data_IF_300148384033
#
_entry.id   IF_300148384033
#
_cell.length_a   1.000
_cell.length_b   1.000
_cell.length_c   1.000
_cell.angle_alpha   90.00
_cell.angle_beta   90.00
_cell.angle_gamma   90.00
#
_symmetry.space_group_name_H-M   'P 1'
#
loop_
_entity.id
_entity.type
_entity.pdbx_description
1 polymer ?
#
# COMPACT_ATOMS: atom_id res chain seq x y z
N UNK A 1 -9.45 -5.22 76.69
CA UNK A 1 -8.90 -6.98 77.28
C UNK A 1 -9.82 -7.30 76.66
N UNK A 2 -9.34 -8.75 76.31
CA UNK A 2 -8.71 -9.22 75.61
C UNK A 2 -7.86 -9.57 74.42
N UNK A 3 -6.27 -9.47 73.93
CA UNK A 3 -5.57 -10.26 74.60
C UNK A 3 -5.39 -11.68 74.00
N UNK A 4 -4.68 -12.18 73.11
CA UNK A 4 -3.69 -13.16 72.41
C UNK A 4 -2.98 -13.99 71.55
N UNK A 5 -2.47 -13.77 70.47
CA UNK A 5 -0.44 -13.48 70.66
C UNK A 5 -0.14 -14.74 70.25
N UNK A 6 1.30 -13.67 69.84
CA UNK A 6 2.53 -14.37 68.83
C UNK A 6 2.87 -15.76 68.88
N UNK A 7 3.45 -16.21 67.71
CA UNK A 7 4.51 -16.95 67.51
C UNK A 7 4.87 -17.55 66.28
N UNK A 8 6.46 -16.25 66.04
CA UNK A 8 7.25 -17.29 65.24
C UNK A 8 8.57 -17.82 66.44
N UNK A 9 9.09 -18.69 65.98
CA UNK A 9 10.09 -18.49 65.17
C UNK A 9 11.00 -20.01 64.84
N UNK A 10 12.04 -20.38 63.87
CA UNK A 10 13.22 -20.48 64.05
C UNK A 10 14.39 -20.95 63.29
N UNK A 11 15.23 -20.19 63.10
CA UNK A 11 16.63 -20.19 62.21
C UNK A 11 17.55 -21.21 62.41
N UNK A 12 18.39 -21.76 62.00
CA UNK A 12 19.74 -21.90 62.02
C UNK A 12 20.50 -22.07 61.10
N UNK A 13 21.47 -20.85 60.65
CA UNK A 13 23.22 -21.16 60.90
C UNK A 13 23.47 -22.56 60.64
N UNK A 14 24.67 -22.44 59.82
CA UNK A 14 26.29 -22.16 59.63
C UNK A 14 27.24 -23.04 58.56
N UNK A 15 27.65 -22.19 57.79
CA UNK A 15 29.16 -22.60 57.96
C UNK A 15 30.21 -22.63 56.55
N UNK A 16 31.08 -21.69 55.80
CA UNK A 16 32.19 -22.40 55.72
C UNK A 16 32.63 -24.07 55.63
N UNK A 17 33.79 -23.92 54.03
CA UNK A 17 34.56 -24.20 53.74
C UNK A 17 34.84 -23.80 52.38
N UNK A 18 36.09 -23.60 52.05
CA UNK A 18 37.05 -23.36 51.60
C UNK A 18 37.39 -24.70 50.70
N UNK A 19 38.02 -24.65 49.34
CA UNK A 19 39.05 -25.89 48.87
C UNK A 19 39.86 -24.99 47.70
N UNK A 20 40.94 -25.09 47.81
CA UNK A 20 41.76 -24.30 46.72
C UNK A 20 42.24 -25.53 45.46
N UNK A 21 42.71 -25.40 44.54
CA UNK A 21 43.49 -26.14 44.14
C UNK A 21 43.68 -27.45 43.39
N UNK A 22 43.80 -27.67 42.11
CA UNK A 22 45.16 -27.32 41.69
C UNK A 22 45.72 -27.23 40.18
N UNK A 23 46.24 -25.95 39.58
CA UNK A 23 46.73 -25.68 38.56
C UNK A 23 48.06 -27.24 38.24
N UNK A 24 48.04 -27.98 36.77
CA UNK A 24 48.92 -28.79 36.81
C UNK A 24 49.69 -28.44 35.14
N UNK A 25 50.41 -27.91 35.01
CA UNK A 25 51.67 -27.57 34.02
C UNK A 25 52.30 -28.52 33.48
N UNK A 26 52.25 -29.32 32.52
CA UNK A 26 53.64 -30.16 31.94
C UNK A 26 53.57 -30.26 30.79
N UNK A 27 54.71 -29.02 30.48
CA UNK A 27 55.50 -29.23 28.89
C UNK A 27 56.46 -30.42 28.98
N UNK A 28 56.60 -31.20 27.87
CA UNK A 28 57.99 -31.83 27.28
C UNK A 28 58.03 -31.51 26.35
N UNK A 29 59.16 -31.08 25.71
CA UNK A 29 59.70 -30.86 24.57
C UNK A 29 60.80 -31.59 24.00
N UNK A 30 60.11 -31.89 22.31
CA UNK A 30 61.32 -31.84 21.35
C UNK A 30 61.97 -33.66 21.62
N UNK A 31 61.79 -34.20 20.51
CA UNK A 31 62.92 -34.38 19.51
C UNK A 31 62.41 -34.62 18.18
N UNK A 32 63.43 -34.52 17.45
CA UNK A 32 63.04 -34.00 16.23
C UNK A 32 64.14 -35.26 15.31
N UNK A 33 63.75 -35.67 13.84
CA UNK A 33 64.95 -35.89 13.00
C UNK A 33 63.70 -36.64 11.35
N UNK A 34 63.80 -36.37 10.16
CA UNK A 34 62.98 -35.93 9.38
C UNK A 34 62.58 -36.99 8.32
N UNK A 35 61.50 -37.21 7.90
CA UNK A 35 61.42 -37.99 6.44
C UNK A 35 60.77 -36.93 5.56
N UNK A 36 61.71 -36.77 4.52
CA UNK A 36 61.13 -36.40 3.12
C UNK A 36 59.95 -37.10 2.57
N UNK A 37 58.78 -36.43 2.46
CA UNK A 37 57.91 -36.73 1.06
C UNK A 37 57.76 -35.48 0.46
N UNK A 38 57.71 -35.52 -0.73
CA UNK A 38 57.69 -34.64 -1.95
C UNK A 38 55.90 -34.10 -1.77
N UNK A 39 56.15 -32.89 -2.12
CA UNK A 39 55.01 -32.15 -2.16
C UNK A 39 53.93 -32.82 -3.72
N UNK A 40 52.22 -32.79 -3.13
CA UNK A 40 51.52 -32.93 -4.34
C UNK A 40 50.47 -32.02 -3.79
N UNK A 41 50.16 -30.80 -3.66
CA UNK A 41 48.54 -30.46 -3.03
C UNK A 41 47.75 -30.54 -3.84
N UNK A 42 47.00 -31.51 -3.99
CA UNK A 42 46.19 -31.34 -4.48
C UNK A 42 44.74 -30.74 -4.19
N UNK A 43 44.60 -29.27 -4.62
CA UNK A 43 43.61 -28.45 -4.52
C UNK A 43 42.67 -29.01 -5.08
N UNK A 44 40.79 -29.48 -4.73
CA UNK A 44 39.47 -29.52 -5.44
C UNK A 44 39.35 -28.11 -6.20
N UNK A 45 39.45 -28.44 -7.81
CA UNK A 45 38.77 -27.21 -8.46
C UNK A 45 37.95 -27.61 -8.68
N UNK A 46 36.91 -26.18 -7.68
CA UNK A 46 35.91 -25.83 -7.89
C UNK A 46 35.34 -25.51 -9.34
N UNK A 47 34.68 -26.36 -10.34
CA UNK A 47 34.02 -26.13 -11.80
C UNK A 47 33.31 -25.26 -11.40
N UNK A 48 33.36 -24.00 -11.39
CA UNK A 48 32.64 -22.52 -11.57
C UNK A 48 32.07 -23.12 -13.12
N UNK A 49 30.83 -23.55 -13.52
CA UNK A 49 29.98 -23.24 -14.67
C UNK A 49 29.49 -21.91 -14.58
N UNK A 50 30.49 -21.52 -16.13
CA UNK A 50 30.50 -19.89 -16.39
C UNK A 50 29.37 -20.04 -17.47
N UNK A 51 28.19 -19.48 -16.86
CA UNK A 51 27.31 -19.30 -18.26
C UNK A 51 27.37 -18.02 -18.87
N UNK A 52 28.50 -17.45 -19.49
CA UNK A 52 28.53 -16.53 -20.31
C UNK A 52 29.57 -16.45 -20.93
N UNK A 53 29.43 -16.75 -22.51
CA UNK A 53 30.78 -16.45 -23.10
C UNK A 53 30.84 -15.14 -24.03
N UNK A 54 30.49 -13.83 -23.56
CA UNK A 54 30.91 -12.91 -24.08
C UNK A 54 31.88 -11.94 -23.19
N UNK A 55 32.86 -11.44 -23.81
CA UNK A 55 34.42 -10.41 -23.56
C UNK A 55 33.43 -9.29 -23.25
N UNK A 56 34.10 -8.71 -21.97
CA UNK A 56 33.80 -7.70 -21.21
C UNK A 56 34.15 -6.64 -21.67
N UNK A 57 33.30 -5.87 -22.27
CA UNK A 57 33.17 -4.82 -22.66
C UNK A 57 33.06 -3.68 -21.80
N UNK A 58 34.14 -2.45 -20.44
CA UNK A 58 34.40 -1.59 -20.22
C UNK A 58 33.50 -0.96 -20.89
N UNK A 59 32.54 -0.04 -20.10
CA UNK A 59 31.42 1.29 -20.51
C UNK A 59 32.81 2.26 -20.49
N UNK A 60 32.47 2.65 -22.14
CA UNK A 60 33.18 4.24 -22.24
C UNK A 60 32.43 5.38 -22.27
N UNK A 61 32.63 6.03 -21.03
CA UNK A 61 31.72 7.05 -20.83
C UNK A 61 32.40 7.91 -21.40
N UNK A 62 31.35 8.45 -22.58
CA UNK A 62 31.90 9.75 -23.38
C UNK A 62 31.65 10.57 -22.86
N UNK A 63 31.98 11.80 -22.43
CA UNK A 63 31.74 13.47 -21.95
C UNK A 63 30.37 13.65 -22.27
N UNK A 64 29.82 14.32 -21.60
CA UNK A 64 28.50 14.96 -21.21
C UNK A 64 28.57 16.25 -22.48
N UNK A 65 28.06 15.74 -23.91
CA UNK A 65 27.91 16.53 -24.74
C UNK A 65 26.23 16.65 -25.12
N UNK A 66 26.06 17.55 -23.61
CA UNK A 66 24.37 17.78 -23.30
C UNK A 66 24.46 18.99 -24.82
N UNK A 67 24.76 19.35 -25.52
CA UNK A 67 24.00 20.58 -26.27
C UNK A 67 24.25 19.89 -28.31
N UNK A 68 22.97 19.43 -28.37
CA UNK A 68 22.72 19.03 -29.44
C UNK A 68 21.37 18.84 -29.60
N UNK A 69 20.64 19.57 -31.09
CA UNK A 69 19.28 19.53 -31.37
C UNK A 69 18.58 18.11 -30.69
N UNK A 70 17.79 17.84 -29.91
CA UNK A 70 16.92 16.63 -30.20
C UNK A 70 16.99 15.94 -31.19
N UNK A 71 17.17 14.67 -31.29
CA UNK A 71 17.62 13.47 -32.36
C UNK A 71 15.86 13.79 -32.97
N UNK A 72 16.36 13.41 -34.54
CA UNK A 72 14.96 13.49 -34.64
C UNK A 72 14.43 12.22 -34.60
N UNK A 73 13.09 12.21 -34.54
CA UNK A 73 12.17 10.69 -34.52
C UNK A 73 12.70 9.73 -35.42
N UNK A 74 12.40 8.82 -35.18
CA UNK A 74 13.30 8.22 -36.47
C UNK A 74 11.80 8.05 -37.54
N UNK A 75 11.91 8.11 -38.54
CA UNK A 75 11.16 7.76 -39.92
C UNK A 75 10.65 6.49 -39.71
N UNK A 76 8.95 7.05 -39.87
CA UNK A 76 8.26 5.45 -40.00
C UNK A 76 8.86 4.22 -40.35
N UNK A 77 8.63 2.89 -39.85
CA UNK A 77 9.38 2.19 -40.43
C UNK A 77 9.22 1.55 -41.19
N UNK A 78 10.18 0.90 -42.45
CA UNK A 78 10.36 0.64 -43.59
C UNK A 78 9.14 -0.21 -43.85
N UNK A 79 8.92 0.10 -45.36
CA UNK A 79 7.93 -0.58 -46.41
C UNK A 79 7.67 -2.16 -45.98
N UNK A 80 8.49 -2.67 -45.36
CA UNK A 80 8.70 -4.80 -45.16
C UNK A 80 7.51 -4.74 -44.06
N UNK A 81 7.00 -3.92 -43.18
CA UNK A 81 6.02 -3.93 -41.76
C UNK A 81 4.66 -3.55 -42.22
N UNK A 82 4.11 -2.92 -43.43
CA UNK A 82 2.69 -3.17 -44.14
C UNK A 82 2.40 -4.38 -44.27
N UNK A 83 2.18 -5.57 -43.37
CA UNK A 83 1.08 -6.62 -43.29
C UNK A 83 -0.07 -6.26 -43.41
N UNK A 84 -1.05 -5.72 -44.37
CA UNK A 84 -2.21 -6.00 -44.12
C UNK A 84 -3.57 -5.38 -43.86
N UNK A 85 -4.00 -4.82 -44.09
CA UNK A 85 -5.53 -4.28 -43.73
C UNK A 85 -5.68 -2.76 -44.81
N UNK A 86 -5.22 -3.01 -45.89
CA UNK A 86 -5.89 -2.24 -47.19
C UNK A 86 -6.79 -3.35 -47.80
N UNK A 87 -7.49 -3.67 -47.51
CA UNK A 87 -8.81 -4.17 -47.98
C UNK A 87 -9.91 -3.08 -48.32
N UNK A 88 -9.57 -2.93 -49.67
CA UNK A 88 -10.71 -1.88 -50.68
C UNK A 88 -11.85 -1.07 -50.06
N UNK A 89 -11.97 -0.03 -50.30
CA UNK A 89 -13.14 0.79 -49.94
C UNK A 89 -14.26 -0.48 -50.84
N UNK A 90 -15.11 -1.38 -49.77
CA UNK A 90 -16.69 -1.14 -50.04
C UNK A 90 -17.08 -1.21 -49.06
N UNK A 91 -17.90 0.32 -49.40
CA UNK A 91 -18.89 1.04 -48.91
C UNK A 91 -20.14 0.31 -48.18
N UNK A 92 -19.91 -0.65 -47.30
CA UNK A 92 -20.70 -1.11 -47.05
C UNK A 92 -21.61 0.06 -46.15
N UNK A 93 -22.93 -0.22 -45.83
CA UNK A 93 -23.90 0.84 -44.81
C UNK A 93 -23.26 0.56 -43.75
N UNK A 94 -23.36 1.79 -43.02
CA UNK A 94 -22.76 1.69 -41.45
C UNK A 94 -23.90 1.19 -40.69
N UNK A 95 -23.82 -0.13 -40.06
CA UNK A 95 -24.84 -0.94 -39.17
C UNK A 95 -25.26 0.19 -38.29
N UNK A 96 -26.70 0.25 -38.18
CA UNK A 96 -27.42 0.93 -37.00
C UNK A 96 -27.05 1.23 -35.74
N UNK A 97 -26.16 0.15 -35.50
CA UNK A 97 -25.79 0.09 -34.05
C UNK A 97 -24.79 0.84 -33.97
N UNK A 98 -23.58 1.14 -35.06
CA UNK A 98 -22.31 2.00 -35.43
C UNK A 98 -22.31 3.47 -35.72
N UNK A 99 -23.81 3.63 -36.48
CA UNK A 99 -24.36 5.11 -36.65
C UNK A 99 -24.49 5.84 -35.01
N UNK A 100 -25.34 4.87 -34.49
CA UNK A 100 -25.92 5.24 -32.89
C UNK A 100 -24.57 5.35 -31.85
N UNK A 101 -23.76 4.85 -31.74
CA UNK A 101 -22.82 5.04 -31.12
C UNK A 101 -21.96 6.18 -31.64
N UNK A 102 -21.90 6.76 -32.74
CA UNK A 102 -21.63 7.67 -33.19
C UNK A 102 -21.96 8.86 -32.57
N UNK A 103 -23.37 8.90 -32.21
CA UNK A 103 -24.52 9.55 -31.91
C UNK A 103 -24.87 9.90 -30.72
N UNK A 104 -24.05 8.81 -30.20
CA UNK A 104 -24.17 9.10 -29.11
C UNK A 104 -22.85 9.72 -27.93
N UNK A 105 -21.55 9.42 -28.60
CA UNK A 105 -19.62 9.39 -28.57
C UNK A 105 -20.24 11.58 -28.09
N UNK A 106 -20.75 11.56 -30.00
CA UNK A 106 -21.00 13.40 -30.41
C UNK A 106 -21.38 13.88 -29.60
N UNK A 107 -22.90 13.95 -28.92
CA UNK A 107 -23.78 14.27 -28.19
C UNK A 107 -22.82 14.45 -26.80
N UNK A 108 -21.99 13.20 -26.02
CA UNK A 108 -21.36 13.67 -25.05
C UNK A 108 -20.41 14.34 -25.19
N UNK A 109 -19.78 15.09 -26.20
CA UNK A 109 -18.57 15.50 -26.70
C UNK A 109 -18.89 17.23 -25.76
N UNK A 110 -20.50 17.25 -24.91
CA UNK A 110 -20.82 18.40 -24.72
C UNK A 110 -21.32 17.78 -23.49
N UNK A 111 -21.50 19.24 -22.21
CA UNK A 111 -22.03 19.30 -21.17
C UNK A 111 -23.24 19.42 -21.45
N UNK A 112 -24.22 18.65 -21.41
CA UNK A 112 -25.65 18.91 -21.57
C UNK A 112 -26.28 19.58 -20.25
N UNK A 113 -25.76 19.55 -19.44
CA UNK A 113 -26.34 19.95 -17.57
C UNK A 113 -26.34 21.59 -17.65
N UNK A 114 -26.97 22.34 -17.53
CA UNK A 114 -26.51 23.75 -16.99
C UNK A 114 -26.07 24.08 -15.22
N UNK A 115 -27.30 23.31 -14.35
CA UNK A 115 -27.13 23.34 -13.08
C UNK A 115 -26.21 22.21 -12.52
N UNK A 116 -26.37 22.10 -11.36
CA UNK A 116 -25.99 20.75 -10.07
C UNK A 116 -26.37 21.39 -9.03
N UNK A 117 -27.61 20.12 -7.97
CA UNK A 117 -28.03 20.27 -6.76
C UNK A 117 -27.67 19.31 -5.94
N UNK A 118 -27.35 19.40 -4.74
CA UNK A 118 -27.94 18.29 -3.74
C UNK A 118 -29.32 18.55 -3.23
N UNK A 119 -29.71 17.58 -3.32
CA UNK A 119 -31.31 17.14 -2.86
C UNK A 119 -31.25 16.18 -1.66
N UNK A 120 -31.74 16.78 -0.17
CA UNK A 120 -31.63 15.60 0.85
C UNK A 120 -33.17 15.23 0.62
N UNK A 121 -33.29 14.12 0.30
CA UNK A 121 -35.02 13.78 0.82
C UNK A 121 -35.03 12.33 1.94
N UNK A 122 -35.94 12.91 2.97
CA UNK A 122 -36.28 12.05 4.04
C UNK A 122 -34.92 11.39 4.74
N UNK A 123 -34.11 10.53 4.12
CA UNK A 123 -32.61 10.15 4.72
C UNK A 123 -31.51 9.76 3.93
N UNK A 124 -31.78 10.38 2.67
CA UNK A 124 -30.28 9.90 1.87
C UNK A 124 -30.68 11.27 1.14
N UNK A 125 -29.22 11.74 0.57
CA UNK A 125 -29.17 12.70 -0.54
C UNK A 125 -29.01 11.94 -2.22
N UNK A 126 -29.19 13.37 -3.10
CA UNK A 126 -29.06 12.99 -4.44
C UNK A 126 -28.25 13.64 -5.11
N UNK A 127 -27.61 13.66 -5.82
CA UNK A 127 -27.33 14.71 -7.15
C UNK A 127 -28.32 14.58 -8.30
N UNK A 128 -28.86 16.09 -8.37
CA UNK A 128 -29.22 16.24 -9.44
C UNK A 128 -28.49 17.27 -10.43
N UNK A 129 -28.38 16.81 -12.06
CA UNK A 129 -28.40 17.47 -13.27
C UNK A 129 -29.19 17.67 -14.10
N UNK A 130 -29.38 19.31 -13.50
CA UNK A 130 -30.12 20.47 -14.09
C UNK A 130 -31.50 19.66 -12.99
N UNK A 131 -32.73 18.94 -13.03
CA UNK A 131 -33.31 17.90 -12.88
C UNK A 131 -33.79 16.43 -12.92
N UNK A 132 -32.33 15.70 -13.17
CA UNK A 132 -32.18 14.59 -13.72
C UNK A 132 -30.88 13.93 -12.28
N UNK A 133 -31.20 12.86 -12.08
CA UNK A 133 -30.78 12.60 -10.83
C UNK A 133 -29.39 11.54 -11.33
N UNK A 134 -28.18 11.59 -10.57
CA UNK A 134 -26.76 10.79 -11.23
C UNK A 134 -27.35 9.66 -11.20
N UNK A 135 -27.26 8.67 -11.57
CA UNK A 135 -27.04 7.15 -12.37
C UNK A 135 -25.58 6.51 -11.97
N UNK A 136 -25.50 5.05 -10.77
CA UNK A 136 -24.87 4.38 -11.20
C UNK A 136 -24.69 3.60 -12.24
N UNK A 137 -23.54 2.67 -13.48
CA UNK A 137 -23.22 2.01 -14.06
C UNK A 137 -24.42 0.85 -14.46
N UNK A 138 -24.60 0.66 -13.35
CA UNK A 138 -26.22 -0.14 -13.02
C UNK A 138 -27.36 0.18 -13.43
N UNK A 139 -27.21 1.53 -13.63
CA UNK A 139 -28.35 2.63 -14.37
C UNK A 139 -29.57 2.87 -13.22
N UNK A 140 -28.91 2.46 -11.53
CA UNK A 140 -30.14 3.02 -10.70
C UNK A 140 -29.90 4.05 -10.10
N UNK A 141 -29.89 5.06 -9.41
CA UNK A 141 -30.31 6.48 -8.68
C UNK A 141 -29.07 6.20 -7.77
N UNK A 142 -28.00 6.96 -7.83
CA UNK A 142 -26.52 7.56 -6.91
C UNK A 142 -27.25 7.43 -5.96
N UNK A 143 -27.68 7.26 -4.79
CA UNK A 143 -28.08 7.15 -3.38
C UNK A 143 -27.12 7.54 -2.42
N UNK A 144 -26.76 8.39 -1.78
CA UNK A 144 -26.04 9.15 -0.54
C UNK A 144 -26.40 8.76 0.65
N UNK A 145 -25.77 8.48 1.75
CA UNK A 145 -26.52 8.30 2.87
C UNK A 145 -26.46 10.28 3.31
N UNK A 146 -27.70 10.48 4.02
CA UNK A 146 -27.89 11.56 4.85
C UNK A 146 -26.51 12.08 5.85
N UNK A 147 -25.89 10.78 6.47
CA UNK A 147 -25.04 11.16 7.42
C UNK A 147 -23.64 11.41 6.75
N UNK A 148 -23.81 11.39 5.02
CA UNK A 148 -22.82 12.35 4.59
C UNK A 148 -22.76 13.09 3.15
N UNK A 149 -23.14 14.28 3.68
CA UNK A 149 -23.02 15.66 3.28
C UNK A 149 -21.96 15.79 2.54
N UNK A 150 -20.55 15.64 2.62
CA UNK A 150 -19.65 16.16 2.29
C UNK A 150 -19.85 15.48 1.11
N UNK A 151 -19.86 13.83 1.12
CA UNK A 151 -19.48 13.06 0.01
C UNK A 151 -20.32 13.89 -0.88
N UNK A 152 -22.12 13.99 -0.38
CA UNK A 152 -23.09 14.58 -1.51
C UNK A 152 -22.37 15.95 -2.41
N UNK A 153 -21.55 16.53 -1.42
CA UNK A 153 -21.21 17.94 -2.09
C UNK A 153 -19.54 17.93 -3.17
N UNK A 154 -19.06 16.73 -2.53
CA UNK A 154 -17.76 16.19 -3.40
C UNK A 154 -17.96 15.69 -4.65
N UNK A 155 -19.32 15.05 -5.07
CA UNK A 155 -19.95 14.15 -5.86
C UNK A 155 -20.58 15.49 -6.89
N UNK A 156 -21.46 16.64 -6.17
CA UNK A 156 -21.93 17.38 -6.98
C UNK A 156 -21.05 18.31 -7.59
N UNK A 157 -19.68 18.64 -6.90
CA UNK A 157 -18.44 19.87 -7.55
C UNK A 157 -17.82 19.09 -8.63
N UNK A 158 -18.02 17.61 -8.39
CA UNK A 158 -17.32 16.85 -9.82
C UNK A 158 -18.14 16.74 -11.04
N UNK A 159 -19.32 17.08 -11.10
CA UNK A 159 -20.56 17.12 -11.87
C UNK A 159 -20.44 18.95 -12.37
N UNK A 160 -20.38 19.53 -11.64
CA UNK A 160 -20.23 20.90 -11.66
C UNK A 160 -19.18 21.92 -12.34
N UNK A 161 -18.00 21.58 -12.44
CA UNK A 161 -17.03 21.67 -12.83
C UNK A 161 -16.54 20.47 -14.65
N UNK A 162 -17.15 19.71 -14.33
CA UNK A 162 -17.13 18.82 -15.61
C UNK A 162 -17.21 19.71 -16.69
N UNK A 163 -16.13 19.82 -18.00
CA UNK A 163 -16.52 20.64 -19.17
C UNK A 163 -17.37 19.69 -20.37
N UNK A 164 -17.24 18.27 -20.11
CA UNK A 164 -18.26 17.30 -20.96
C UNK A 164 -18.54 16.37 -20.37
N UNK A 165 -19.72 15.79 -20.88
CA UNK A 165 -20.46 14.55 -20.63
C UNK A 165 -19.63 13.96 -20.51
N UNK A 166 -18.14 13.02 -21.80
CA UNK A 166 -17.59 12.47 -22.16
C UNK A 166 -15.99 12.28 -20.89
N UNK A 167 -16.07 13.16 -20.24
CA UNK A 167 -15.57 12.95 -18.85
C UNK A 167 -15.76 11.95 -17.96
N UNK A 168 -17.30 12.32 -17.60
CA UNK A 168 -17.51 11.03 -17.06
C UNK A 168 -17.43 9.49 -17.34
N UNK A 169 -16.77 9.56 -18.12
CA UNK A 169 -16.93 8.41 -18.91
C UNK A 169 -15.63 8.04 -18.58
N UNK A 170 -14.46 8.62 -17.72
CA UNK A 170 -13.15 8.79 -17.00
C UNK A 170 -13.42 8.82 -16.15
N UNK A 171 -12.88 7.55 -14.90
CA UNK A 171 -12.72 7.38 -13.81
C UNK A 171 -11.95 8.25 -12.82
N UNK A 172 -10.86 8.79 -13.54
CA UNK A 172 -9.87 9.86 -13.24
C UNK A 172 -11.35 11.29 -13.33
N UNK A 173 -12.33 11.49 -13.31
CA UNK A 173 -12.73 12.74 -13.94
C UNK A 173 -13.97 12.30 -12.90
N UNK A 174 -14.12 11.47 -12.42
CA UNK A 174 -15.37 10.80 -11.09
C UNK A 174 -15.00 10.48 -10.21
N UNK A 175 -14.01 10.14 -9.18
CA UNK A 175 -13.39 9.57 -8.66
C UNK A 175 -14.37 9.27 -6.95
N UNK A 176 -15.16 10.47 -6.79
CA UNK A 176 -16.19 10.32 -5.47
C UNK A 176 -17.11 9.92 -5.84
N UNK A 177 -18.16 9.99 -7.61
CA UNK A 177 -19.29 9.49 -7.74
C UNK A 177 -18.99 7.83 -8.56
N UNK A 178 -18.14 7.53 -8.45
CA UNK A 178 -17.42 5.67 -9.27
C UNK A 178 -16.95 5.18 -8.13
N UNK A 179 -16.54 5.76 -6.52
CA UNK A 179 -16.42 5.47 -5.49
C UNK A 179 -18.01 5.38 -4.23
N UNK A 180 -18.77 6.21 -4.72
CA UNK A 180 -20.26 6.57 -3.87
C UNK A 180 -21.00 5.40 -5.14
N UNK A 181 -20.95 5.08 -6.03
CA UNK A 181 -21.25 4.01 -7.10
C UNK A 181 -21.07 2.82 -6.49
N UNK A 182 -19.99 2.53 -6.79
CA UNK A 182 -19.30 1.56 -5.84
C UNK A 182 -19.56 0.47 -4.58
N UNK A 183 -19.64 1.73 -3.58
CA UNK A 183 -20.34 1.57 -1.67
C UNK A 183 -22.06 1.50 -2.08
N UNK A 184 -23.02 1.71 -2.93
CA UNK A 184 -24.02 1.87 -3.31
C UNK A 184 -24.50 -0.14 -3.63
N UNK A 185 -23.52 -0.43 -4.59
CA UNK A 185 -23.73 -1.69 -5.50
C UNK A 185 -23.43 -2.58 -4.43
N UNK A 186 -22.26 -2.53 -3.45
CA UNK A 186 -22.46 -3.14 -2.10
C UNK A 186 -23.42 -3.44 -1.70
N UNK A 187 -23.77 -2.32 -0.71
CA UNK A 187 -24.83 -2.12 -0.08
C UNK A 187 -26.38 -3.01 -0.70
N UNK A 188 -26.11 -2.75 -1.93
CA UNK A 188 -27.35 -3.28 -2.34
C UNK A 188 -27.44 -4.90 -2.65
N UNK A 189 -26.48 -5.25 -3.46
CA UNK A 189 -26.22 -6.74 -3.06
C UNK A 189 -26.21 -6.99 -1.55
N UNK A 190 -25.40 -7.11 -0.40
CA UNK A 190 -25.95 -7.29 0.45
C UNK A 190 -27.18 -7.07 1.04
N UNK A 191 -27.70 -6.53 0.93
CA UNK A 191 -29.31 -6.23 0.78
C UNK A 191 -29.48 -7.03 0.43
N UNK A 192 -29.61 -7.94 -1.10
CA UNK A 192 -30.24 -8.84 -2.11
C UNK A 192 -29.49 -10.44 -1.09
N UNK A 193 -28.96 -10.37 -0.08
CA UNK A 193 -28.18 -11.52 0.48
C UNK A 193 -27.27 -12.12 -0.77
N UNK A 194 -26.51 -11.45 -1.91
CA UNK A 194 -25.78 -11.28 -2.28
C UNK A 194 -24.10 -10.83 -2.17
N UNK A 195 -23.23 -11.77 -1.68
CA UNK A 195 -22.49 -11.28 -1.28
C UNK A 195 -20.70 -11.56 -1.97
N UNK A 196 -20.92 -11.50 -3.22
CA UNK A 196 -19.94 -11.96 -3.99
C UNK A 196 -18.94 -10.45 -4.38
N UNK A 197 -19.18 -9.47 -4.66
CA UNK A 197 -18.49 -8.62 -4.40
C UNK A 197 -17.48 -8.41 -3.23
N UNK A 198 -18.10 -8.66 -1.98
CA UNK A 198 -17.49 -8.33 -0.62
C UNK A 198 -16.63 -9.70 -0.85
N UNK A 199 -16.90 -10.83 -0.93
CA UNK A 199 -15.76 -12.19 -0.97
C UNK A 199 -14.31 -11.71 -1.72
N UNK A 200 -14.62 -10.83 -2.79
CA UNK A 200 -13.95 -10.29 -3.86
C UNK A 200 -12.78 -9.64 -3.42
N UNK A 201 -13.56 -8.64 -2.58
CA UNK A 201 -12.95 -7.46 -1.52
C UNK A 201 -11.47 -8.32 -0.64
N UNK A 202 -12.68 -9.11 0.30
CA UNK A 202 -12.15 -9.94 1.43
C UNK A 202 -10.88 -10.53 0.79
N UNK A 203 -10.88 -11.19 -0.47
CA UNK A 203 -9.71 -12.15 -1.35
C UNK A 203 -8.82 -10.94 -1.49
N UNK A 204 -9.12 -10.06 -2.27
CA UNK A 204 -8.00 -9.10 -2.27
C UNK A 204 -7.20 -8.29 -0.74
N UNK A 205 -8.00 -8.28 -0.27
CA UNK A 205 -7.28 -7.48 1.40
C UNK A 205 -6.56 -9.02 2.03
N UNK A 206 -6.66 -10.07 1.67
CA UNK A 206 -5.65 -10.91 2.37
C UNK A 206 -4.72 -11.42 1.51
N UNK A 207 -5.02 -11.10 0.10
CA UNK A 207 -3.57 -10.96 -0.34
C UNK A 207 -2.48 -9.98 -0.50
N UNK A 208 -3.02 -8.71 -0.21
CA UNK A 208 -2.59 -7.32 0.04
C UNK A 208 -1.76 -7.60 1.67
N UNK A 209 -2.71 -8.79 2.66
CA UNK A 209 -1.98 -9.08 3.57
C UNK A 209 -0.44 -9.24 3.58
N UNK A 210 -0.61 -10.82 3.11
CA UNK A 210 0.51 -11.55 2.98
C UNK A 210 1.39 -11.11 2.20
N UNK A 211 1.45 -9.43 1.78
CA UNK A 211 2.25 -9.05 0.84
C UNK A 211 2.34 -7.29 1.21
N UNK A 212 1.69 -7.12 2.20
CA UNK A 212 1.38 -5.72 2.97
C UNK A 212 3.15 -4.94 2.77
N UNK A 213 3.03 -3.33 2.15
CA UNK A 213 4.08 -2.60 2.25
C UNK A 213 4.87 -2.19 2.83
N UNK A 214 3.78 -1.98 4.24
CA UNK A 214 4.43 -2.11 5.82
C UNK A 214 4.70 -3.10 6.46
N UNK A 215 5.02 -4.38 6.07
CA UNK A 215 5.56 -5.50 6.70
C UNK A 215 6.42 -6.37 5.74
N UNK A 216 7.01 -5.46 4.95
CA UNK A 216 8.28 -5.96 4.18
C UNK A 216 9.09 -4.78 4.41
N UNK A 217 9.92 -5.27 5.05
CA UNK A 217 11.03 -3.94 5.60
C UNK A 217 12.95 -4.38 4.85
N UNK A 218 13.33 -4.16 4.73
CA UNK A 218 14.76 -3.98 4.43
C UNK A 218 15.60 -5.11 5.34
N UNK A 219 16.36 -5.92 5.05
CA UNK A 219 17.06 -7.11 5.68
C UNK A 219 18.06 -6.30 6.30
N UNK A 220 18.14 -6.94 7.93
CA UNK A 220 18.94 -6.14 8.88
C UNK A 220 20.66 -6.71 8.27
N UNK A 221 21.46 -5.15 7.85
CA UNK A 221 22.52 -5.54 7.45
C UNK A 221 23.73 -5.40 8.70
N UNK A 222 24.44 -6.77 8.79
CA UNK A 222 25.27 -7.55 9.24
C UNK A 222 26.75 -6.30 9.33
N UNK A 223 27.38 -5.74 8.34
CA UNK A 223 28.56 -5.00 8.27
C UNK A 223 28.70 -4.19 6.73
N UNK A 224 29.74 -2.86 7.83
CA UNK A 224 29.70 -1.98 6.73
C UNK A 224 28.69 -1.55 5.43
N UNK A 225 28.17 -0.28 5.98
CA UNK A 225 27.34 0.79 5.79
C UNK A 225 28.23 1.74 5.30
N UNK A 226 28.96 2.36 4.78
CA UNK A 226 29.58 3.66 5.43
C UNK A 226 28.38 4.67 6.34
N UNK A 227 28.75 4.90 7.32
CA UNK A 227 27.59 6.09 8.04
C UNK A 227 27.24 7.14 7.10
N UNK A 228 26.09 7.10 6.45
CA UNK A 228 26.19 8.48 5.83
C UNK A 228 26.05 9.51 6.83
N UNK A 229 26.52 11.05 6.76
CA UNK A 229 26.61 11.74 7.64
C UNK A 229 25.23 12.89 6.74
N UNK A 230 24.61 13.72 8.03
CA UNK A 230 23.97 14.98 7.16
C UNK A 230 25.10 16.03 7.23
N UNK A 231 25.02 17.14 6.62
CA UNK A 231 25.82 17.78 6.70
C UNK A 231 25.93 18.55 7.61
N UNK A 232 25.32 18.25 9.07
CA UNK A 232 25.87 18.76 10.44
C UNK A 232 26.50 17.44 11.09
N UNK A 233 26.76 16.75 10.50
CA UNK A 233 27.92 15.19 11.19
C UNK A 233 26.84 14.08 11.73
N UNK A 234 25.47 14.81 11.88
CA UNK A 234 24.20 13.38 12.32
C UNK A 234 24.31 12.53 11.14
N UNK A 235 24.73 11.05 12.01
CA UNK A 235 23.83 9.83 10.58
C UNK A 235 22.81 9.83 10.43
N UNK A 236 22.37 9.36 8.92
CA UNK A 236 21.77 9.18 8.65
C UNK A 236 20.69 7.96 9.05
N UNK A 237 19.37 8.39 9.48
CA UNK A 237 18.33 6.96 9.85
C UNK A 237 18.47 6.01 8.36
N UNK A 238 18.63 4.55 8.80
CA UNK A 238 18.70 3.97 7.90
C UNK A 238 16.47 3.36 7.27
N UNK A 239 16.66 3.31 6.44
CA UNK A 239 15.82 2.23 5.64
C UNK A 239 14.98 1.98 6.25
N UNK A 240 15.40 0.73 7.35
CA UNK A 240 14.97 -0.28 8.12
C UNK A 240 14.38 0.41 9.43
N UNK A 241 15.74 1.46 9.90
CA UNK A 241 14.55 1.51 11.21
C UNK A 241 13.35 2.91 10.73
N UNK A 242 13.52 3.39 9.98
CA UNK A 242 12.19 4.52 9.53
C UNK A 242 11.28 3.31 9.12
N UNK A 243 11.20 2.50 8.21
CA UNK A 243 10.38 1.12 8.68
C UNK A 243 9.70 0.32 9.97
N UNK A 244 10.27 0.22 10.35
CA UNK A 244 9.78 -0.33 11.77
C UNK A 244 9.35 0.49 12.64
N UNK A 245 10.03 1.91 12.87
CA UNK A 245 9.65 2.92 13.51
C UNK A 245 7.73 3.46 13.06
N UNK A 246 7.50 3.59 11.91
CA UNK A 246 6.33 4.08 10.92
C UNK A 246 5.45 2.76 10.78
N UNK A 247 5.88 1.37 10.66
CA UNK A 247 5.02 0.06 10.94
C UNK A 247 4.66 0.00 12.40
N UNK A 248 6.14 -0.13 13.37
CA UNK A 248 5.29 -0.15 14.76
C UNK A 248 4.64 1.06 15.41
N UNK A 249 3.94 2.15 14.72
CA UNK A 249 3.10 3.07 15.57
C UNK A 249 2.40 2.61 14.83
N UNK A 250 1.50 2.49 13.40
CA UNK A 250 0.73 1.70 12.74
C UNK A 250 -0.17 0.38 13.57
N UNK A 251 1.03 -0.71 13.77
CA UNK A 251 0.82 -1.95 14.53
C UNK A 251 0.38 -1.84 15.58
N UNK A 252 0.64 -1.44 16.51
CA UNK A 252 0.34 -0.70 17.68
C UNK A 252 -0.52 -0.45 18.38
N UNK A 253 -1.22 0.61 17.05
CA UNK A 253 -2.42 1.14 17.22
C UNK A 253 -3.26 0.20 16.88
N UNK A 254 -3.25 -0.78 15.84
CA UNK A 254 -4.11 -1.61 14.80
C UNK A 254 -3.89 -2.97 16.33
N UNK A 255 -3.20 -3.38 16.96
CA UNK A 255 -3.03 -4.39 18.00
C UNK A 255 -3.65 -4.02 19.33
N UNK A 256 -4.05 -2.69 19.33
CA UNK A 256 -4.89 -2.38 20.68
C UNK A 256 -5.84 -1.73 20.58
N UNK A 257 -6.13 -1.41 19.43
CA UNK A 257 -7.16 -0.69 19.19
C UNK A 257 -8.34 -1.23 18.50
N UNK A 258 -8.01 -1.96 17.43
CA UNK A 258 -8.69 -2.68 16.38
C UNK A 258 -8.98 -4.25 16.62
N UNK A 259 -7.83 -4.44 17.44
CA UNK A 259 -7.61 -6.15 17.37
C UNK A 259 -6.67 -6.24 18.39
N UNK A 260 -7.21 -5.77 19.70
CA UNK A 260 -6.95 -6.29 20.93
C UNK A 260 -5.92 -7.73 20.84
N UNK A 261 -4.66 -7.64 21.04
CA UNK A 261 -3.95 -8.87 21.51
C UNK A 261 -3.67 -9.44 20.57
N UNK A 262 -4.18 -9.01 18.93
CA UNK A 262 -3.65 -9.66 17.68
C UNK A 262 -2.30 -9.42 17.51
N UNK A 263 -1.53 -10.90 17.06
CA UNK A 263 -0.10 -10.85 16.66
C UNK A 263 -0.13 -10.34 15.15
N UNK A 264 0.68 -9.49 14.77
CA UNK A 264 1.23 -8.81 13.45
C UNK A 264 2.73 -9.11 13.26
N UNK A 265 3.01 -9.88 12.33
CA UNK A 265 4.48 -10.00 12.07
C UNK A 265 4.93 -9.75 10.96
N UNK A 266 6.30 -9.05 11.09
CA UNK A 266 6.88 -8.65 9.54
C UNK A 266 6.86 -9.97 8.79
N UNK A 267 6.93 -10.07 6.91
CA UNK A 267 6.55 -10.54 6.36
C UNK A 267 8.25 -10.91 5.79
N UNK A 268 9.27 -10.59 5.75
CA UNK A 268 10.25 -10.99 5.19
C UNK A 268 11.54 -11.32 6.37
N UNK A 269 12.02 -12.46 6.36
CA UNK A 269 13.00 -12.93 6.85
C UNK A 269 14.56 -12.65 6.12
N UNK A 270 15.23 -12.15 7.35
CA UNK A 270 16.33 -11.98 6.68
C UNK A 270 17.52 -12.67 5.47
N UNK A 271 17.13 -13.49 5.05
CA UNK A 271 17.27 -14.45 4.39
C UNK A 271 16.67 -14.67 3.33
N UNK A 272 15.35 -14.29 3.37
CA UNK A 272 14.57 -14.96 2.47
C UNK A 272 13.59 -13.47 1.53
N UNK A 273 13.66 -13.60 0.02
CA UNK A 273 12.62 -12.41 -0.07
C UNK A 273 11.64 -13.20 -0.61
N UNK A 274 11.09 -14.46 -0.18
CA UNK A 274 10.06 -15.11 0.22
C UNK A 274 8.64 -14.41 1.51
N UNK A 275 7.64 -13.69 1.06
CA UNK A 275 6.43 -13.71 1.93
C UNK A 275 6.20 -14.63 3.19
N UNK A 276 6.53 -14.39 4.62
CA UNK A 276 5.67 -15.40 5.52
C UNK A 276 4.67 -14.85 5.34
N UNK A 277 3.54 -15.96 5.93
CA UNK A 277 2.42 -15.84 5.68
C UNK A 277 2.24 -15.82 7.34
N UNK A 278 1.16 -14.44 7.22
CA UNK A 278 0.26 -14.39 8.59
C UNK A 278 0.17 -15.69 9.42
N UNK A 279 0.13 -15.58 10.99
CA UNK A 279 -0.51 -16.90 11.60
C UNK A 279 -2.03 -16.76 11.04
N UNK A 280 -2.47 -17.97 11.27
CA UNK A 280 -3.78 -18.36 10.90
C UNK A 280 -4.63 -17.65 11.92
N UNK A 281 -4.83 -17.76 12.71
CA UNK A 281 -5.44 -16.83 13.95
C UNK A 281 -5.75 -15.62 13.78
N UNK A 282 -4.46 -14.78 13.11
CA UNK A 282 -4.41 -13.36 12.81
C UNK A 282 -5.05 -13.48 11.31
N UNK A 283 -4.98 -13.74 9.92
CA UNK A 283 -6.06 -13.69 9.09
C UNK A 283 -7.41 -14.21 9.27
N UNK A 284 -8.25 -15.14 10.10
CA UNK A 284 -8.59 -15.58 10.29
C UNK A 284 -9.96 -14.43 11.19
N UNK A 285 -9.42 -13.80 12.09
CA UNK A 285 -9.90 -12.36 12.99
C UNK A 285 -9.68 -11.38 11.48
N UNK A 286 -8.83 -11.14 11.20
CA UNK A 286 -8.81 -9.84 10.09
C UNK A 286 -9.74 -10.42 8.87
N UNK A 287 -9.72 -11.40 8.62
CA UNK A 287 -11.01 -11.95 7.05
C UNK A 287 -12.80 -11.72 7.96
N UNK A 288 -12.86 -11.72 9.06
CA UNK A 288 -13.85 -11.60 9.39
C UNK A 288 -14.02 -9.93 10.14
N UNK A 289 -13.20 -9.31 10.51
CA UNK A 289 -13.39 -7.53 10.73
C UNK A 289 -13.67 -7.11 9.50
N UNK A 290 -12.85 -7.72 7.88
CA UNK A 290 -13.03 -7.14 7.09
C UNK A 290 -14.75 -7.14 6.46
N UNK A 291 -15.48 -8.94 6.72
CA UNK A 291 -16.70 -9.27 6.17
C UNK A 291 -17.45 -7.74 7.22
N UNK A 292 -17.40 -7.97 8.22
CA UNK A 292 -18.19 -6.61 9.03
C UNK A 292 -18.52 -5.53 9.00
N UNK A 293 -17.62 -5.10 7.50
CA UNK A 293 -17.61 -3.58 7.64
C UNK A 293 -18.80 -2.95 6.54
N UNK A 294 -19.23 -1.65 6.56
CA UNK A 294 -20.54 -1.31 5.96
C UNK A 294 -20.16 -1.15 4.84
N UNK A 295 -20.86 -1.10 3.72
CA UNK A 295 -20.85 -1.11 2.19
C UNK A 295 -19.21 0.06 2.22
N UNK A 296 -19.80 1.38 2.64
CA UNK A 296 -19.09 2.78 2.31
C UNK A 296 -17.89 2.38 2.71
N UNK A 297 -17.27 1.75 4.14
CA UNK A 297 -16.27 1.24 4.72
C UNK A 297 -15.64 0.18 3.86
N UNK A 298 -16.01 -0.44 3.49
CA UNK A 298 -15.40 -1.73 2.71
C UNK A 298 -15.13 -0.95 1.10
N UNK A 299 -15.88 -0.01 0.49
CA UNK A 299 -15.57 0.50 -0.68
C UNK A 299 -14.48 1.14 0.04
N UNK A 300 -14.24 2.01 0.53
CA UNK A 300 -12.98 2.78 0.60
C UNK A 300 -12.26 2.08 1.25
N UNK A 301 -12.07 1.11 2.15
CA UNK A 301 -11.24 0.15 2.32
C UNK A 301 -9.92 -0.62 1.24
N UNK A 302 -11.37 -1.32 0.40
CA UNK A 302 -10.91 -1.66 -1.13
C UNK A 302 -10.13 -0.21 -2.12
N UNK A 303 -10.30 1.20 -1.83
CA UNK A 303 -9.42 1.68 -3.00
C UNK A 303 -8.54 2.54 -1.50
N UNK A 304 -8.17 2.29 -0.52
CA UNK A 304 -7.06 2.67 0.76
C UNK A 304 -6.16 1.57 0.02
N UNK A 305 -6.48 -0.09 0.26
CA UNK A 305 -5.64 -1.04 -0.05
C UNK A 305 -4.83 -0.60 -1.36
N UNK A 306 -6.21 -0.42 -2.42
CA UNK A 306 -5.29 -0.33 -3.72
C UNK A 306 -4.21 0.70 -4.02
N UNK A 307 -4.49 1.51 -3.42
CA UNK A 307 -3.86 2.80 -3.41
C UNK A 307 -2.19 2.38 -2.90
N UNK A 308 -2.61 2.30 -1.39
CA UNK A 308 -1.82 2.10 -0.47
C UNK A 308 -0.47 0.71 -0.58
N UNK A 309 -1.12 0.10 -0.99
CA UNK A 309 -0.40 -1.48 -1.17
C UNK A 309 -0.52 -2.05 0.17
N UNK A 310 -1.34 -1.54 0.88
CA UNK A 310 -1.44 -2.07 2.43
C UNK A 310 -2.75 -2.17 3.21
N UNK A 311 -2.81 -3.34 3.43
CA UNK A 311 -3.73 -3.53 4.42
C UNK A 311 -3.95 -2.80 6.15
N UNK A 312 -2.60 -2.80 6.37
CA UNK A 312 -2.91 -2.22 7.78
C UNK A 312 -2.79 -0.41 7.77
N UNK A 313 -2.48 -0.11 6.67
CA UNK A 313 -2.33 1.34 6.42
C UNK A 313 -3.72 1.88 6.01
N UNK A 314 -4.53 0.77 5.42
CA UNK A 314 -6.05 1.22 4.85
C UNK A 314 -7.20 1.31 6.13
N UNK A 315 -6.77 -0.04 6.67
CA UNK A 315 -7.09 -0.33 8.64
C UNK A 315 -7.12 0.93 8.71
N UNK A 316 -5.62 1.67 9.33
CA UNK A 316 -5.92 2.43 9.87
C UNK A 316 -6.42 3.78 9.75
N UNK A 317 -6.34 4.40 8.52
CA UNK A 317 -7.36 5.20 7.41
C UNK A 317 -8.73 5.34 8.17
N UNK A 318 -9.45 3.83 7.10
CA UNK A 318 -10.67 4.13 7.88
C UNK A 318 -10.84 4.10 8.92
N UNK A 319 -10.43 3.27 10.65
CA UNK A 319 -10.86 3.72 11.36
C UNK A 319 -10.72 4.78 12.01
N UNK A 320 -9.70 6.02 11.72
CA UNK A 320 -9.75 6.92 12.07
C UNK A 320 -10.67 8.20 11.34
N UNK A 321 -11.35 8.07 10.34
CA UNK A 321 -11.97 8.50 9.81
C UNK A 321 -13.60 8.65 9.46
N UNK A 322 -13.49 6.70 9.61
CA UNK A 322 -15.20 6.45 9.17
C UNK A 322 -15.99 6.62 10.59
N UNK A 323 -17.24 7.34 10.25
CA UNK A 323 -18.27 7.48 11.42
C UNK A 323 -18.78 6.35 12.05
N UNK A 324 -18.52 5.24 11.54
CA UNK A 324 -18.38 3.57 12.04
C UNK A 324 -17.47 3.29 13.32
N UNK A 325 -16.61 4.28 13.15
CA UNK A 325 -15.27 3.94 14.33
C UNK A 325 -15.15 5.09 15.21
N UNK A 326 -15.83 5.82 15.44
CA UNK A 326 -15.85 7.14 16.67
C UNK A 326 -15.39 6.15 18.14
N UNK A 327 -16.23 5.45 18.12
CA UNK A 327 -15.59 5.05 19.25
C UNK A 327 -14.47 4.44 19.82
N UNK A 328 -13.26 4.35 18.33
CA UNK A 328 -11.93 4.18 18.76
C UNK A 328 -11.38 5.46 18.55
N UNK A 329 -11.71 6.66 17.55
CA UNK A 329 -11.27 7.64 17.56
C UNK A 329 -10.62 8.97 18.26
N UNK A 330 -9.90 9.76 18.86
CA UNK A 330 -9.19 10.03 19.48
C UNK A 330 -9.41 11.85 19.05
N UNK A 331 -10.22 12.43 19.33
CA UNK A 331 -10.93 13.96 19.35
C UNK A 331 -9.54 14.62 19.57
N UNK A 332 -8.81 14.55 20.79
CA UNK A 332 -7.71 15.47 21.30
C UNK A 332 -6.51 15.18 20.58
N UNK A 333 -5.96 13.93 20.01
CA UNK A 333 -4.74 13.46 19.78
C UNK A 333 -4.61 14.03 18.02
N UNK A 334 -3.56 13.79 17.44
CA UNK A 334 -3.56 14.22 15.91
C UNK A 334 -3.78 13.14 15.40
N UNK A 335 -5.16 13.37 14.17
CA UNK A 335 -5.34 11.61 13.53
C UNK A 335 -4.59 11.38 12.41
N UNK A 336 -4.03 10.02 12.68
CA UNK A 336 -3.62 9.72 11.09
C UNK A 336 -4.51 10.43 9.94
N UNK A 337 -3.91 11.07 9.31
CA UNK A 337 -4.64 11.27 8.08
C UNK A 337 -3.70 10.80 6.88
N UNK A 338 -4.45 11.74 5.19
CA UNK A 338 -3.79 11.18 4.14
C UNK A 338 -2.52 11.55 3.85
N UNK A 339 -1.65 12.60 4.68
CA UNK A 339 -0.18 12.87 4.58
C UNK A 339 0.77 11.74 5.12
N UNK A 340 0.04 11.38 6.59
CA UNK A 340 1.00 9.98 7.35
C UNK A 340 0.53 8.45 6.44
N UNK A 341 -0.46 8.30 6.08
CA UNK A 341 -0.81 7.04 5.04
C UNK A 341 -0.38 7.36 3.74
N UNK A 342 0.19 8.58 3.38
CA UNK A 342 0.70 8.50 1.65
C UNK A 342 2.61 8.59 2.19
N UNK A 343 3.03 8.76 3.23
CA UNK A 343 4.82 8.56 3.77
C UNK A 343 4.49 7.00 4.24
N UNK A 344 3.38 6.38 5.14
CA UNK A 344 3.63 4.96 5.08
C UNK A 344 4.18 4.39 4.06
N UNK A 345 2.99 4.48 2.78
CA UNK A 345 3.03 3.77 1.86
C UNK A 345 4.16 4.09 1.09
N UNK A 346 4.68 5.32 0.40
CA UNK A 346 5.54 5.59 -0.36
C UNK A 346 6.92 5.99 0.86
N UNK A 347 7.49 5.33 1.41
CA UNK A 347 8.55 5.36 2.16
C UNK A 347 9.47 5.20 1.58
N UNK A 348 9.87 4.14 1.17
CA UNK A 348 11.12 3.56 0.43
C UNK A 348 11.42 4.87 -0.84
N UNK A 349 10.44 5.16 -1.48
CA UNK A 349 10.21 5.87 -2.77
C UNK A 349 11.01 7.55 -2.07
N UNK A 350 10.35 7.60 -1.04
CA UNK A 350 10.46 9.14 -0.19
C UNK A 350 11.91 8.74 -0.15
N UNK A 351 12.79 8.33 0.78
CA UNK A 351 14.30 7.68 0.93
C UNK A 351 15.43 7.33 -0.59
N UNK A 352 14.45 6.75 -0.92
CA UNK A 352 15.13 6.72 -2.58
C UNK A 352 15.11 8.25 -3.54
N UNK A 353 14.72 8.93 -3.20
CA UNK A 353 14.59 9.98 -3.76
C UNK A 353 14.72 11.76 -2.95
N UNK A 354 15.25 11.17 -2.20
CA UNK A 354 15.64 12.15 -0.76
C UNK A 354 17.61 11.91 -1.30
N UNK A 355 17.84 10.41 -1.77
CA UNK A 355 18.93 10.34 -1.55
C UNK A 355 19.44 10.40 -3.10
N UNK A 356 18.77 10.09 -3.91
CA UNK A 356 19.09 10.77 -5.15
C UNK A 356 18.57 11.10 -6.65
N UNK A 357 17.42 12.50 -5.97
CA UNK A 357 17.07 13.01 -6.39
C UNK A 357 15.04 12.37 -7.19
N UNK A 358 14.83 13.64 -6.58
CA UNK A 358 13.09 13.39 -7.73
C UNK A 358 13.20 13.01 -9.06
N UNK A 359 12.37 11.99 -9.39
CA UNK A 359 11.89 12.32 -11.60
C UNK A 359 10.85 12.71 -11.24
N UNK A 360 11.26 14.04 -12.30
CA UNK A 360 9.79 14.90 -12.68
C UNK A 360 8.68 14.26 -13.09
N UNK A 361 7.73 14.65 -13.18
CA UNK A 361 6.06 13.79 -14.12
C UNK A 361 6.27 12.28 -13.59
N UNK A 362 7.06 11.82 -12.93
CA UNK A 362 6.77 10.57 -12.57
C UNK A 362 6.32 10.45 -10.71
N UNK A 363 7.49 10.65 -10.16
CA UNK A 363 7.16 10.54 -8.63
C UNK A 363 6.53 11.48 -8.00
N UNK A 364 6.25 13.02 -8.71
CA UNK A 364 5.55 14.07 -8.09
C UNK A 364 4.22 14.01 -8.77
N UNK A 365 4.10 13.32 -9.65
CA UNK A 365 2.67 13.23 -10.12
C UNK A 365 2.09 11.93 -9.27
N UNK A 366 2.95 10.67 -8.93
CA UNK A 366 2.44 9.78 -8.50
C UNK A 366 2.24 10.12 -6.78
N UNK A 367 3.07 10.75 -5.88
CA UNK A 367 2.65 11.56 -4.94
C UNK A 367 1.56 12.14 -4.66
N UNK A 368 0.98 12.89 -5.16
CA UNK A 368 -0.20 13.93 -5.46
C UNK A 368 -1.11 12.67 -5.93
N UNK A 369 -0.99 11.94 -6.88
CA UNK A 369 -2.06 11.29 -6.98
C UNK A 369 -2.44 10.06 -5.74
N UNK A 370 -1.42 9.55 -5.37
CA UNK A 370 -1.56 8.68 -4.01
C UNK A 370 -2.52 9.60 -3.12
N UNK A 371 -2.05 10.72 -2.84
CA UNK A 371 -2.48 11.58 -1.65
C UNK A 371 -4.13 11.81 -2.77
N UNK A 372 -4.38 12.03 -3.54
CA UNK A 372 -6.09 12.22 -3.89
C UNK A 372 -6.94 10.77 -3.99
N UNK A 373 -6.28 9.77 -4.10
CA UNK A 373 -6.76 8.73 -3.88
C UNK A 373 -7.08 8.16 -1.97
N UNK A 374 -6.22 8.61 -1.29
CA UNK A 374 -6.26 8.61 0.07
C UNK A 374 -7.33 9.39 1.04
N UNK A 375 -7.45 10.61 0.02
CA UNK A 375 -8.12 11.54 0.47
C UNK A 375 -9.56 11.33 -0.25
N UNK A 376 -10.02 10.61 -1.38
CA UNK A 376 -11.13 10.42 -1.81
C UNK A 376 -11.76 9.12 -0.69
N UNK A 377 -11.05 8.14 0.16
CA UNK A 377 -11.31 7.82 1.44
C UNK A 377 -12.06 8.15 2.38
N UNK A 378 -11.24 8.98 2.89
CA UNK A 378 -11.53 9.79 4.04
C UNK A 378 -12.88 10.77 3.59
N UNK A 379 -13.49 11.45 2.44
CA UNK A 379 -14.43 12.40 1.65
C UNK A 379 -15.38 11.04 1.64
N UNK A 380 -14.91 9.57 1.53
CA UNK A 380 -16.11 8.87 1.70
C UNK A 380 -16.71 7.95 2.74
N UNK A 381 -15.65 7.79 3.62
CA UNK A 381 -16.22 7.23 4.80
C UNK A 381 -16.67 8.00 5.95
N UNK A 382 -16.12 9.25 5.77
CA UNK A 382 -16.80 10.41 6.74
C UNK A 382 -18.19 10.25 6.83
N UNK A 383 -18.55 11.19 7.87
CA UNK A 383 -20.07 11.24 7.87
C UNK A 383 -20.33 12.06 9.23
N UNK A 384 -21.55 12.88 9.90
CA UNK A 384 -21.87 13.80 10.71
C UNK A 384 -22.18 12.52 11.51
N UNK A 385 -22.83 13.11 12.77
CA UNK A 385 -23.27 12.24 13.89
C UNK A 385 -24.78 13.21 13.89
N UNK A 386 -26.02 12.34 13.74
CA UNK A 386 -27.13 12.59 13.77
C UNK A 386 -27.66 11.67 15.06
#
# INVERSE_FOLDING_TARGET
>A
MPRLGLKEPIVPTSSFSICQGILSVMAFARAARPSQLSAVARHPVSLCRRIHSSPFRSAVAHPVTAHGPPPKAPATPSAEFQETSKSKDAELPASESDASRYKLNAALKKRFWKDVHVHGKLDEYQVLLDKRSVRTPTKEVLSIPSTKPHLAHAVALEWDVMPSAQQALKSHSIPMTSLAARATDIAREDAEGDSTTRKQIITTAMRYLDTDTLLCWEPERQMHALERMTADGKPIETLRQIQTRIAGNVMSFLSTKVWPGLEIVPILDTNSILPLSQPKGTKDSICTWVSELSAFDLAGLERAILASKSLLIAVRLVVEWSENFRHIQRPEAKKFGIEEAAEASSLEVTWQTDMWGEVEDTHDVGKEDLKRQLGSVVVLVSGETR
#
